data_IF_455241849645
#
_entry.id   IF_455241849645
#
_cell.length_a   1.000
_cell.length_b   1.000
_cell.length_c   1.000
_cell.angle_alpha   90.00
_cell.angle_beta   90.00
_cell.angle_gamma   90.00
#
_symmetry.space_group_name_H-M   'P 1'
#
loop_
_entity.id
_entity.type
_entity.pdbx_description
1 polymer ?
#
# COMPACT_ATOMS: atom_id res chain seq x y z
N UNK A 1 51.50 37.45 21.10
CA UNK A 1 50.47 37.61 20.15
C UNK A 1 50.82 36.42 19.36
N UNK A 2 52.06 35.78 19.22
CA UNK A 2 52.57 35.09 17.84
C UNK A 2 51.82 33.29 17.76
N UNK A 3 51.95 32.99 19.32
CA UNK A 3 51.05 31.48 19.90
C UNK A 3 49.26 31.94 19.41
N UNK A 4 49.10 32.49 19.21
CA UNK A 4 47.00 32.68 19.20
C UNK A 4 47.22 32.33 17.53
N UNK A 5 47.88 33.27 17.01
CA UNK A 5 47.92 33.00 15.46
C UNK A 5 47.98 31.65 14.93
N UNK A 6 48.89 31.10 15.38
CA UNK A 6 49.16 29.26 15.41
C UNK A 6 48.16 28.78 15.70
N UNK A 7 47.49 28.73 16.64
CA UNK A 7 46.36 27.75 17.31
C UNK A 7 45.00 27.90 16.29
N UNK A 8 45.02 29.46 15.80
CA UNK A 8 43.66 29.40 14.64
C UNK A 8 44.20 28.89 13.59
N UNK A 9 45.11 29.38 12.90
CA UNK A 9 45.38 28.65 11.97
C UNK A 9 45.52 27.12 12.00
N UNK A 10 45.39 26.18 12.88
CA UNK A 10 45.81 25.09 12.65
C UNK A 10 44.02 24.66 13.33
N UNK A 11 42.84 25.21 14.11
CA UNK A 11 41.82 25.35 13.87
C UNK A 11 40.92 25.26 12.34
N UNK A 12 41.37 26.41 11.51
CA UNK A 12 40.63 26.65 10.40
C UNK A 12 41.09 25.29 9.50
N UNK A 13 42.43 25.01 9.65
CA UNK A 13 42.73 23.66 8.93
C UNK A 13 42.04 22.46 9.26
N UNK A 14 41.70 22.15 10.87
CA UNK A 14 40.75 20.91 10.58
C UNK A 14 39.43 21.07 10.87
N UNK A 15 38.98 22.71 10.37
CA UNK A 15 37.28 22.86 10.18
C UNK A 15 37.00 22.54 8.75
N UNK A 16 38.33 22.13 7.49
CA UNK A 16 38.11 22.23 6.39
C UNK A 16 38.41 20.30 5.66
N UNK A 17 38.47 19.56 6.69
CA UNK A 17 38.78 18.17 6.78
C UNK A 17 37.39 17.23 6.89
N UNK A 18 36.08 17.68 6.90
CA UNK A 18 34.62 16.64 7.29
C UNK A 18 34.07 16.94 6.22
N UNK A 19 34.28 17.32 4.90
CA UNK A 19 33.47 16.83 3.86
C UNK A 19 33.95 16.20 2.58
N UNK A 20 34.38 15.02 3.07
CA UNK A 20 34.38 13.97 2.11
C UNK A 20 33.03 12.85 1.70
N UNK A 21 31.87 14.05 1.29
CA UNK A 21 31.02 12.93 0.67
C UNK A 21 31.16 12.45 -0.05
N UNK A 22 32.37 10.90 -0.07
CA UNK A 22 32.75 10.21 -1.14
C UNK A 22 31.21 10.34 -2.15
N UNK A 23 31.91 10.24 -3.46
CA UNK A 23 30.25 10.40 -4.32
C UNK A 23 30.49 8.32 -4.57
N UNK A 24 28.94 8.35 -4.20
CA UNK A 24 28.77 7.00 -3.98
C UNK A 24 29.33 6.10 -5.32
N UNK A 25 30.15 5.05 -5.12
CA UNK A 25 30.80 4.28 -6.11
C UNK A 25 29.69 3.61 -7.06
N UNK A 26 29.40 4.37 -7.88
CA UNK A 26 28.66 3.81 -9.28
C UNK A 26 29.19 2.38 -9.98
N UNK A 27 29.37 1.35 -9.00
CA UNK A 27 29.58 0.34 -9.28
C UNK A 27 28.45 -0.41 -9.74
N UNK A 28 28.20 -1.08 -11.03
CA UNK A 28 26.98 -1.67 -11.39
C UNK A 28 26.92 -2.69 -9.80
N UNK A 29 26.31 -2.51 -9.11
CA UNK A 29 25.07 -3.14 -7.85
C UNK A 29 25.16 -4.41 -8.40
N UNK A 30 25.81 -5.79 -7.94
CA UNK A 30 25.74 -7.60 -8.48
C UNK A 30 25.49 -7.97 -6.81
N UNK A 31 24.66 -8.90 -7.00
CA UNK A 31 23.90 -9.99 -6.32
C UNK A 31 23.06 -9.33 -5.21
N UNK A 32 22.83 -9.48 -3.57
CA UNK A 32 22.02 -8.97 -3.15
C UNK A 32 21.51 -7.59 -2.92
N UNK A 33 22.51 -6.91 -3.37
CA UNK A 33 22.22 -4.97 -3.58
C UNK A 33 21.86 -4.95 -4.18
N UNK A 34 22.02 -5.07 -5.73
CA UNK A 34 21.13 -4.88 -7.11
C UNK A 34 19.53 -5.42 -6.27
N UNK A 35 19.11 -6.70 -5.95
CA UNK A 35 18.16 -7.47 -5.55
C UNK A 35 17.04 -6.45 -4.47
N UNK A 36 17.94 -5.89 -3.88
CA UNK A 36 17.44 -4.91 -2.69
C UNK A 36 16.95 -4.07 -3.14
N UNK A 37 17.74 -2.91 -4.13
CA UNK A 37 17.50 -2.35 -4.92
C UNK A 37 16.16 -2.42 -5.62
N UNK A 38 15.83 -3.26 -6.38
CA UNK A 38 15.01 -3.40 -7.36
C UNK A 38 13.75 -3.58 -6.53
N UNK A 39 13.57 -4.52 -5.27
CA UNK A 39 12.80 -4.69 -4.33
C UNK A 39 11.98 -3.09 -3.87
N UNK A 40 12.93 -2.16 -3.82
CA UNK A 40 12.38 -1.04 -2.75
C UNK A 40 11.27 -0.19 -4.31
N UNK A 41 11.66 -0.55 -5.31
CA UNK A 41 11.00 0.16 -6.45
C UNK A 41 10.28 -0.68 -6.67
N UNK A 42 9.82 -1.63 -7.05
CA UNK A 42 8.92 -2.89 -6.92
C UNK A 42 7.54 -2.76 -5.72
N UNK A 43 8.22 -2.61 -4.21
CA UNK A 43 7.54 -2.12 -3.36
C UNK A 43 6.33 -0.73 -4.22
N UNK A 44 7.13 0.27 -3.78
CA UNK A 44 6.67 1.72 -4.42
C UNK A 44 5.31 1.38 -5.55
N UNK A 45 5.48 0.79 -6.70
CA UNK A 45 5.21 0.24 -7.71
C UNK A 45 3.84 -0.23 -7.53
N UNK A 46 3.88 -1.42 -6.80
CA UNK A 46 2.88 -2.46 -6.26
C UNK A 46 2.16 -1.46 -5.32
N UNK A 47 2.58 -0.24 -4.43
CA UNK A 47 1.41 0.32 -3.45
C UNK A 47 0.66 1.62 -4.29
N UNK A 48 1.34 1.84 -5.75
CA UNK A 48 0.67 2.91 -6.23
C UNK A 48 -0.25 2.09 -7.11
N UNK A 49 -0.04 0.83 -7.64
CA UNK A 49 -0.92 0.00 -8.17
C UNK A 49 -2.36 -0.38 -7.54
N UNK A 50 -1.99 -0.53 -6.12
CA UNK A 50 -2.55 -0.84 -4.97
C UNK A 50 -3.87 0.48 -5.01
N UNK A 51 -3.65 1.67 -4.79
CA UNK A 51 -3.81 3.03 -4.72
C UNK A 51 -4.91 3.69 -5.61
N UNK A 52 -4.66 2.83 -7.18
CA UNK A 52 -5.63 3.26 -7.94
C UNK A 52 -6.60 2.38 -8.19
N UNK A 53 -6.17 0.68 -7.97
CA UNK A 53 -6.99 -0.02 -7.89
C UNK A 53 -8.35 0.14 -6.36
N UNK A 54 -7.86 0.98 -5.52
CA UNK A 54 -8.89 1.20 -4.02
C UNK A 54 -9.69 2.63 -4.81
N UNK A 55 -9.31 3.52 -5.34
CA UNK A 55 -10.10 4.82 -5.89
C UNK A 55 -11.09 4.06 -6.94
N UNK A 56 -10.59 3.31 -8.15
CA UNK A 56 -11.37 2.48 -8.75
C UNK A 56 -12.83 1.46 -7.80
N UNK A 57 -12.12 1.08 -6.79
CA UNK A 57 -13.14 0.21 -6.28
C UNK A 57 -13.84 0.68 -5.45
N UNK A 58 -13.58 2.13 -4.80
CA UNK A 58 -14.55 2.95 -4.10
C UNK A 58 -15.62 3.78 -5.01
N UNK A 59 -15.16 4.01 -5.97
CA UNK A 59 -16.00 4.43 -7.05
C UNK A 59 -17.30 3.41 -7.28
N UNK A 60 -16.54 1.69 -7.67
CA UNK A 60 -17.71 0.79 -8.12
C UNK A 60 -18.59 0.39 -6.56
N UNK A 61 -18.05 0.04 -5.41
CA UNK A 61 -18.50 0.34 -4.12
C UNK A 61 -19.77 1.89 -4.08
N UNK A 62 -19.30 2.71 -4.17
CA UNK A 62 -20.31 3.95 -4.05
C UNK A 62 -21.65 3.64 -4.78
N UNK A 63 -21.34 3.08 -6.16
CA UNK A 63 -22.70 2.89 -7.28
C UNK A 63 -23.89 1.92 -6.86
N UNK A 64 -22.81 0.63 -6.13
CA UNK A 64 -23.70 -0.32 -5.77
C UNK A 64 -24.70 0.09 -3.91
N UNK A 65 -23.80 0.69 -3.54
CA UNK A 65 -24.86 1.65 -2.42
C UNK A 65 -25.79 2.88 -2.77
N UNK A 66 -25.36 3.67 -3.77
CA UNK A 66 -26.65 4.02 -4.34
C UNK A 66 -27.92 3.52 -5.43
N UNK A 67 -27.22 2.11 -6.39
CA UNK A 67 -28.35 1.39 -6.54
C UNK A 67 -29.32 0.72 -5.63
N UNK A 68 -28.87 0.50 -4.55
CA UNK A 68 -30.00 -0.20 -3.15
C UNK A 68 -30.84 1.07 -3.07
N UNK A 69 -30.20 2.39 -2.61
CA UNK A 69 -30.89 3.67 -2.23
C UNK A 69 -32.21 3.75 -3.31
N UNK A 70 -31.54 3.69 -4.59
CA UNK A 70 -32.79 3.89 -5.53
C UNK A 70 -33.61 2.78 -5.45
N UNK A 71 -33.83 1.48 -5.16
CA UNK A 71 -34.26 0.53 -5.30
C UNK A 71 -35.27 0.46 -3.80
N UNK A 72 -34.93 1.13 -2.58
CA UNK A 72 -35.85 1.34 -1.37
C UNK A 72 -36.51 2.48 -2.03
N UNK A 73 -35.80 3.55 -2.88
CA UNK A 73 -37.38 4.54 -2.34
C UNK A 73 -38.16 4.48 -3.89
N UNK A 74 -37.96 3.06 -4.55
CA UNK A 74 -39.48 2.93 -5.71
C UNK A 74 -40.18 1.77 -4.46
N UNK A 75 -39.55 1.19 -3.92
CA UNK A 75 -40.35 0.34 -2.66
C UNK A 75 -40.97 0.86 -2.01
N UNK A 76 -40.82 2.40 -1.06
CA UNK A 76 -41.88 3.29 -0.28
C UNK A 76 -43.08 3.79 -1.33
N UNK A 77 -42.86 4.53 -2.78
CA UNK A 77 -43.68 4.78 -3.65
C UNK A 77 -44.33 3.59 -3.79
N UNK A 78 -44.09 2.41 -4.08
CA UNK A 78 -45.43 1.22 -4.16
C UNK A 78 -46.34 1.22 -3.04
N UNK A 79 -45.83 1.20 -1.82
CA UNK A 79 -46.41 1.31 -0.50
C UNK A 79 -47.31 2.28 -0.71
N UNK A 80 -47.11 3.51 -1.02
CA UNK A 80 -47.91 4.30 -0.50
C UNK A 80 -49.25 5.10 -1.85
N UNK A 81 -49.15 3.93 -2.73
CA UNK A 81 -49.92 4.03 -4.09
C UNK A 81 -50.95 3.05 -4.14
N UNK A 82 -51.57 2.56 -2.81
CA UNK A 82 -52.54 1.49 -2.90
C UNK A 82 -53.98 2.10 -3.59
N UNK A 83 -54.13 3.04 -4.26
CA UNK A 83 -55.27 3.88 -4.84
C UNK A 83 -55.34 4.02 -6.23
N UNK A 84 -54.32 3.46 -7.29
CA UNK A 84 -54.32 3.62 -8.86
C UNK A 84 -53.43 2.76 -9.59
N UNK A 85 -53.33 2.28 -10.06
CA UNK A 85 -53.01 1.16 -10.98
C UNK A 85 -52.00 1.58 -11.67
N UNK A 86 -50.55 1.89 -11.60
CA UNK A 86 -49.16 2.28 -12.42
C UNK A 86 -48.41 0.85 -11.94
N UNK A 87 -48.67 -0.05 -12.84
CA UNK A 87 -47.93 -0.83 -12.63
C UNK A 87 -46.29 -0.25 -13.28
N UNK A 88 -45.37 -0.51 -12.38
CA UNK A 88 -44.08 -0.16 -12.21
C UNK A 88 -43.05 -1.30 -13.01
N UNK A 89 -42.83 -1.06 -14.34
CA UNK A 89 -42.77 -2.18 -15.53
C UNK A 89 -41.84 -2.78 -14.70
N UNK A 90 -42.07 -4.05 -15.24
CA UNK A 90 -41.34 -5.56 -15.07
C UNK A 90 -39.55 -5.28 -15.68
N UNK A 91 -39.68 -4.49 -16.82
CA UNK A 91 -38.24 -4.03 -17.86
C UNK A 91 -37.36 -2.87 -16.44
N UNK A 92 -37.88 -2.35 -15.35
CA UNK A 92 -37.21 -1.51 -15.10
C UNK A 92 -36.24 -2.19 -13.82
N UNK A 93 -37.43 -3.19 -13.30
CA UNK A 93 -36.50 -3.48 -12.13
C UNK A 93 -35.94 -4.64 -12.62
N UNK A 94 -35.47 -5.40 -13.44
CA UNK A 94 -35.17 -6.31 -14.03
C UNK A 94 -33.72 -5.62 -14.51
N UNK A 95 -33.68 -4.41 -14.92
CA UNK A 95 -32.53 -3.80 -15.80
C UNK A 95 -31.55 -3.40 -14.28
N UNK A 96 -32.46 -2.62 -13.23
CA UNK A 96 -31.58 -2.47 -11.88
C UNK A 96 -30.69 -3.32 -11.53
N UNK A 97 -31.14 -4.53 -11.83
CA UNK A 97 -30.88 -5.70 -11.07
C UNK A 97 -29.74 -6.38 -11.72
N UNK A 98 -29.86 -6.25 -12.93
CA UNK A 98 -28.39 -6.78 -13.94
C UNK A 98 -27.32 -5.43 -13.58
N UNK A 99 -27.65 -4.38 -13.76
CA UNK A 99 -26.70 -3.52 -13.26
C UNK A 99 -26.29 -3.34 -12.25
N UNK A 100 -26.93 -3.56 -10.85
CA UNK A 100 -26.21 -4.26 -9.64
C UNK A 100 -25.23 -5.22 -9.76
N UNK A 101 -25.61 -6.50 -10.21
CA UNK A 101 -25.31 -7.43 -10.71
C UNK A 101 -23.69 -6.94 -11.38
N UNK A 102 -23.61 -6.22 -12.42
CA UNK A 102 -22.44 -5.86 -12.98
C UNK A 102 -21.95 -5.38 -12.29
N UNK A 103 -21.88 -4.22 -11.32
CA UNK A 103 -21.20 -3.55 -10.42
C UNK A 103 -20.40 -4.23 -9.57
N UNK A 104 -20.97 -5.70 -8.79
CA UNK A 104 -21.15 -6.52 -8.02
C UNK A 104 -19.87 -7.68 -8.28
N UNK A 105 -19.69 -7.76 -9.89
CA UNK A 105 -18.76 -8.59 -10.69
C UNK A 105 -16.91 -7.67 -10.78
N UNK A 106 -17.61 -6.63 -11.20
CA UNK A 106 -16.78 -5.12 -11.47
C UNK A 106 -15.70 -5.14 -9.94
N UNK A 107 -16.37 -4.84 -8.56
CA UNK A 107 -15.62 -4.77 -7.17
C UNK A 107 -15.02 -5.99 -7.08
N UNK A 108 -15.45 -7.58 -7.27
CA UNK A 108 -15.12 -8.44 -7.22
C UNK A 108 -13.83 -8.91 -8.18
N UNK A 109 -13.91 -8.72 -9.10
CA UNK A 109 -12.43 -8.13 -10.33
C UNK A 109 -11.40 -7.18 -9.62
N UNK A 110 -12.00 -6.20 -8.87
CA UNK A 110 -10.40 -5.55 -8.40
C UNK A 110 -10.45 -5.68 -7.32
N UNK A 111 -10.72 -6.46 -6.34
CA UNK A 111 -10.34 -6.79 -5.20
C UNK A 111 -9.59 -8.51 -5.84
N UNK A 112 -9.95 -9.04 -6.12
CA UNK A 112 -9.10 -9.75 -7.27
C UNK A 112 -7.51 -9.60 -7.73
N UNK A 113 -7.59 -8.27 -8.08
CA UNK A 113 -6.56 -7.64 -8.65
C UNK A 113 -5.86 -7.02 -7.67
N UNK A 114 -6.29 -6.64 -6.67
CA UNK A 114 -5.78 -6.45 -5.20
C UNK A 114 -4.77 -7.82 -4.64
N UNK A 115 -5.85 -8.30 -4.27
CA UNK A 115 -5.33 -10.42 -4.22
C UNK A 115 -3.69 -10.28 -5.09
N UNK A 116 -3.93 -9.92 -6.03
CA UNK A 116 -2.44 -10.47 -6.71
C UNK A 116 -1.46 -9.59 -6.70
N UNK A 117 -1.75 -8.50 -6.27
CA UNK A 117 -0.66 -7.79 -6.03
C UNK A 117 0.02 -7.95 -4.19
N UNK A 118 -1.16 -8.27 -3.32
CA UNK A 118 -0.59 -9.01 -2.24
C UNK A 118 0.17 -10.23 -2.53
N UNK A 119 -0.10 -10.97 -3.16
CA UNK A 119 0.91 -12.14 -3.35
C UNK A 119 2.19 -11.77 -4.10
N UNK A 120 2.28 -10.95 -4.98
CA UNK A 120 3.64 -10.37 -5.40
C UNK A 120 4.35 -9.48 -3.98
N UNK A 121 3.51 -9.03 -3.21
CA UNK A 121 4.53 -8.80 -1.60
C UNK A 121 4.92 -9.97 -1.08
N UNK A 122 3.99 -10.43 -0.63
CA UNK A 122 4.45 -12.01 -0.24
C UNK A 122 5.64 -13.03 -0.75
N UNK A 123 5.92 -12.65 -2.31
CA UNK A 123 6.79 -13.10 -2.52
C UNK A 123 8.57 -12.46 -2.45
N UNK A 124 7.98 -11.39 -2.23
CA UNK A 124 8.70 -10.38 -1.87
C UNK A 124 10.00 -10.23 -0.41
N UNK A 125 8.77 -10.46 0.69
CA UNK A 125 8.90 -10.44 2.12
C UNK A 125 9.96 -11.99 2.28
N UNK A 126 9.32 -13.21 1.23
CA UNK A 126 9.60 -14.62 1.24
C UNK A 126 11.31 -14.32 0.85
N UNK A 127 11.64 -13.53 -0.56
CA UNK A 127 12.86 -13.63 -1.36
C UNK A 127 13.64 -12.86 -0.23
N UNK A 128 13.09 -11.68 0.51
CA UNK A 128 14.19 -11.02 1.98
C UNK A 128 14.12 -11.99 2.74
N UNK A 129 13.22 -12.79 3.57
CA UNK A 129 13.76 -13.74 4.37
C UNK A 129 14.93 -15.14 3.40
N UNK A 130 15.30 -15.25 2.53
CA UNK A 130 15.95 -16.11 1.94
C UNK A 130 17.33 -15.31 1.67
N UNK A 131 17.23 -13.93 1.94
CA UNK A 131 18.36 -13.25 1.75
C UNK A 131 19.40 -12.91 3.22
N UNK A 132 18.09 -12.82 4.46
CA UNK A 132 18.91 -12.97 5.29
C UNK A 132 19.54 -14.19 5.82
N UNK A 133 18.86 -15.11 5.70
CA UNK A 133 19.24 -16.67 5.59
C UNK A 133 20.75 -16.85 4.89
N UNK A 134 20.91 -16.49 3.47
CA UNK A 134 21.77 -16.69 3.01
C UNK A 134 23.00 -15.52 3.76
N UNK A 135 22.92 -14.13 4.47
CA UNK A 135 23.37 -13.44 5.33
C UNK A 135 23.89 -13.94 6.40
N UNK A 136 23.32 -14.61 7.25
CA UNK A 136 23.42 -15.41 8.16
C UNK A 136 24.79 -16.63 8.05
N UNK A 137 24.19 -17.30 6.89
CA UNK A 137 25.19 -18.02 6.63
C UNK A 137 26.70 -17.80 6.16
N UNK A 138 26.86 -16.72 5.20
CA UNK A 138 27.93 -16.02 4.54
C UNK A 138 28.82 -15.13 5.88
N UNK A 139 27.97 -14.20 6.81
CA UNK A 139 28.57 -13.63 7.50
C UNK A 139 28.39 -14.42 9.15
N UNK A 140 27.79 -15.30 9.69
CA UNK A 140 27.26 -16.06 11.00
C UNK A 140 26.28 -15.05 11.90
N UNK A 141 26.15 -15.16 12.70
CA UNK A 141 25.27 -14.59 13.19
C UNK A 141 25.40 -13.10 13.69
N UNK A 142 27.21 -12.61 13.46
CA UNK A 142 27.23 -10.84 13.44
C UNK A 142 26.86 -10.17 12.50
N UNK A 143 26.49 -10.97 11.08
CA UNK A 143 26.04 -10.29 10.18
C UNK A 143 27.59 -9.83 9.31
N UNK A 144 27.03 -9.09 8.00
CA UNK A 144 28.05 -8.39 7.45
C UNK A 144 28.39 -6.68 8.33
N UNK A 145 29.68 -6.87 7.84
CA UNK A 145 30.38 -5.97 8.77
C UNK A 145 30.00 -4.27 8.15
N UNK A 146 29.25 -4.20 7.73
CA UNK A 146 29.13 -3.15 6.68
C UNK A 146 27.54 -2.84 6.09
N UNK A 147 26.49 -1.90 5.86
CA UNK A 147 25.82 -2.03 5.33
C UNK A 147 26.05 -2.28 3.65
N UNK A 148 25.14 -2.68 3.02
CA UNK A 148 25.34 -2.82 1.47
C UNK A 148 24.58 -1.47 1.11
N UNK A 149 24.04 -0.63 1.98
CA UNK A 149 23.43 0.99 1.37
C UNK A 149 23.96 1.84 2.10
N UNK A 150 23.26 2.67 2.83
CA UNK A 150 23.70 3.66 3.61
C UNK A 150 23.71 3.26 5.45
N UNK A 151 22.62 2.70 5.77
CA UNK A 151 22.83 2.45 7.18
C UNK A 151 21.85 1.03 7.80
N UNK A 152 20.95 0.41 7.00
CA UNK A 152 20.07 -0.98 7.08
C UNK A 152 21.00 -1.63 6.82
N UNK A 153 20.55 -2.52 7.85
CA UNK A 153 21.26 -4.02 7.77
C UNK A 153 20.19 -4.76 7.27
N UNK A 154 20.29 -5.92 6.55
CA UNK A 154 19.49 -6.92 5.53
C UNK A 154 18.38 -6.86 6.55
N UNK A 155 18.52 -7.43 7.99
CA UNK A 155 17.55 -7.60 9.13
C UNK A 155 16.51 -6.47 8.92
N UNK A 156 16.80 -5.55 8.85
CA UNK A 156 15.93 -4.00 8.45
C UNK A 156 15.42 -4.17 7.75
N UNK A 157 15.99 -4.07 6.59
CA UNK A 157 15.40 -4.30 4.90
C UNK A 157 13.54 -5.35 5.15
N UNK A 158 13.98 -6.68 5.74
CA UNK A 158 13.66 -7.91 5.95
C UNK A 158 11.93 -7.54 6.76
N UNK A 159 12.74 -6.58 7.41
CA UNK A 159 11.13 -6.32 8.61
C UNK A 159 10.61 -5.37 8.38
N UNK A 160 11.24 -4.44 7.47
CA UNK A 160 9.98 -3.17 6.90
C UNK A 160 9.27 -3.45 6.00
N UNK A 161 9.80 -4.75 5.32
CA UNK A 161 9.28 -5.22 4.13
C UNK A 161 7.79 -6.26 4.48
N UNK A 162 8.38 -6.78 5.66
CA UNK A 162 7.00 -7.52 6.11
C UNK A 162 6.01 -6.54 7.14
N UNK A 163 6.59 -5.79 7.45
CA UNK A 163 5.46 -4.82 8.27
C UNK A 163 4.73 -4.04 7.54
N UNK A 164 5.34 -3.82 5.96
CA UNK A 164 4.57 -3.05 4.74
C UNK A 164 3.56 -4.35 4.05
N UNK A 165 4.06 -5.55 3.99
CA UNK A 165 2.97 -6.45 3.76
C UNK A 165 1.85 -7.05 4.67
N UNK A 166 2.10 -6.97 5.98
CA UNK A 166 1.08 -7.35 6.60
C UNK A 166 -0.32 -5.91 7.27
N UNK A 167 0.15 -4.91 6.82
CA UNK A 167 -1.14 -3.75 6.82
C UNK A 167 -1.88 -3.86 5.65
N UNK A 168 -0.77 -4.28 4.52
CA UNK A 168 -1.56 -4.35 3.10
C UNK A 168 -2.69 -5.46 3.17
N UNK A 169 -2.55 -7.07 4.44
CA UNK A 169 -2.93 -8.01 4.30
C UNK A 169 -4.37 -7.24 5.02
N UNK A 170 -3.93 -6.99 5.84
CA UNK A 170 -5.21 -6.45 6.90
C UNK A 170 -6.33 -5.71 6.04
N UNK A 171 -5.48 -4.63 5.21
CA UNK A 171 -6.36 -4.26 4.52
C UNK A 171 -7.58 -5.06 3.33
N UNK A 172 -6.46 -5.80 2.97
CA UNK A 172 -7.21 -6.79 1.83
C UNK A 172 -8.44 -7.10 2.68
N UNK A 173 -8.13 -8.17 3.91
CA UNK A 173 -9.13 -8.69 4.56
C UNK A 173 -10.50 -7.70 4.69
N UNK A 174 -9.73 -6.48 4.86
CA UNK A 174 -11.52 -6.03 5.44
C UNK A 174 -12.05 -5.47 3.81
N UNK A 175 -11.52 -5.31 3.12
CA UNK A 175 -12.00 -4.93 1.42
C UNK A 175 -12.86 -6.35 1.07
N UNK A 176 -12.38 -7.48 1.28
CA UNK A 176 -12.59 -8.64 1.45
C UNK A 176 -14.31 -9.19 2.04
N UNK A 177 -14.42 -8.92 3.16
CA UNK A 177 -15.32 -8.55 4.09
C UNK A 177 -16.38 -7.59 3.13
N UNK A 178 -15.80 -6.35 3.00
CA UNK A 178 -16.81 -5.96 2.09
C UNK A 178 -17.37 -6.12 1.44
N UNK A 179 -16.83 -6.76 0.16
CA UNK A 179 -16.91 -7.31 -0.80
C UNK A 179 -18.31 -8.13 -0.81
N UNK A 180 -18.29 -9.47 0.29
CA UNK A 180 -19.55 -10.35 0.62
C UNK A 180 -20.52 -9.68 1.01
N UNK A 181 -20.34 -7.95 1.96
CA UNK A 181 -21.64 -7.72 2.73
C UNK A 181 -22.39 -6.63 2.15
N UNK A 182 -21.27 -5.77 1.23
CA UNK A 182 -22.22 -4.26 0.59
C UNK A 182 -23.45 -4.87 -0.39
N UNK A 183 -23.55 -5.37 -0.86
CA UNK A 183 -24.80 -5.62 -1.81
C UNK A 183 -26.05 -6.03 -0.62
N UNK A 184 -25.56 -7.34 0.53
CA UNK A 184 -26.70 -7.61 0.77
C UNK A 184 -26.91 -7.40 1.92
N UNK A 185 -26.25 -6.25 2.58
CA UNK A 185 -26.85 -5.53 3.87
C UNK A 185 -28.23 -4.38 3.80
N UNK A 186 -28.90 -4.49 4.49
CA UNK A 186 -29.65 -3.69 4.53
C UNK A 186 -29.53 -2.20 5.14
N UNK A 187 -28.94 -2.69 6.22
CA UNK A 187 -28.62 -1.26 7.30
C UNK A 187 -27.53 -0.30 6.19
N UNK A 188 -28.22 0.96 5.97
CA UNK A 188 -27.64 2.02 5.44
C UNK A 188 -26.33 2.63 6.15
N UNK A 189 -26.59 2.79 7.52
CA UNK A 189 -25.38 3.21 8.50
C UNK A 189 -24.23 2.28 8.24
N UNK A 190 -24.27 0.85 7.86
CA UNK A 190 -23.32 0.03 7.46
C UNK A 190 -22.79 0.47 6.45
N UNK A 191 -23.77 0.12 5.67
CA UNK A 191 -23.42 0.60 4.01
C UNK A 191 -22.53 1.99 4.34
N UNK A 192 -22.46 3.19 5.09
CA UNK A 192 -22.02 4.35 4.87
C UNK A 192 -20.37 3.82 6.07
N UNK A 193 -20.48 2.82 6.29
CA UNK A 193 -19.24 2.68 7.55
C UNK A 193 -18.45 1.77 6.40
N UNK A 194 -19.23 1.18 5.29
CA UNK A 194 -18.53 0.49 4.60
C UNK A 194 -17.39 0.92 3.04
N UNK A 195 -18.80 2.18 3.03
CA UNK A 195 -17.88 3.01 2.37
C UNK A 195 -16.71 3.91 2.26
N UNK A 196 -16.82 4.33 3.95
CA UNK A 196 -15.82 5.11 4.67
C UNK A 196 -14.47 4.51 5.06
N UNK A 197 -14.64 2.82 5.08
CA UNK A 197 -13.74 1.93 5.52
C UNK A 197 -13.02 1.67 4.00
N UNK A 198 -14.11 1.92 2.90
CA UNK A 198 -12.70 1.47 1.24
C UNK A 198 -12.15 2.64 1.27
N UNK A 199 -12.69 3.70 1.47
CA UNK A 199 -11.93 4.96 1.04
C UNK A 199 -11.08 5.28 1.86
N UNK A 200 -10.78 5.20 3.13
CA UNK A 200 -10.02 5.50 4.23
C UNK A 200 -8.60 4.87 4.72
N UNK A 201 -8.83 3.08 3.70
CA UNK A 201 -8.22 2.30 4.00
C UNK A 201 -7.55 2.34 5.52
N UNK A 202 -8.51 1.88 7.13
CA UNK A 202 -8.65 2.25 8.13
C UNK A 202 -6.63 1.19 8.67
N UNK A 203 -6.47 0.24 7.81
CA UNK A 203 -5.35 -0.40 8.33
C UNK A 203 -4.11 0.18 7.52
N UNK A 204 -3.79 1.07 6.79
CA UNK A 204 -2.89 1.75 6.26
C UNK A 204 -2.72 2.97 7.09
N UNK A 205 -1.77 3.08 8.02
CA UNK A 205 -1.36 3.80 8.53
C UNK A 205 -0.41 5.12 8.05
N UNK A 206 -0.21 6.48 8.12
CA UNK A 206 0.84 6.75 7.47
C UNK A 206 2.15 6.57 7.98
N UNK A 207 2.24 5.75 9.12
CA UNK A 207 3.42 5.09 10.02
C UNK A 207 4.65 3.82 8.58
N UNK A 208 3.28 3.28 7.66
CA UNK A 208 3.47 2.44 6.80
C UNK A 208 4.32 3.50 5.67
N UNK A 209 3.71 4.28 4.77
CA UNK A 209 3.85 5.68 4.14
C UNK A 209 5.51 5.97 4.67
N UNK A 210 5.47 6.34 5.75
CA UNK A 210 6.71 6.98 6.39
C UNK A 210 8.04 5.13 5.97
N UNK A 211 7.16 4.17 6.19
CA UNK A 211 8.11 3.11 5.97
C UNK A 211 8.88 2.89 4.65
N UNK A 212 7.85 3.12 3.68
CA UNK A 212 8.24 2.87 2.36
C UNK A 212 8.94 4.20 1.68
N UNK A 213 8.87 5.37 2.40
CA UNK A 213 9.60 6.89 2.25
C UNK A 213 10.89 6.72 2.65
N UNK A 214 11.52 6.01 3.96
CA UNK A 214 12.16 5.33 4.48
C UNK A 214 13.20 4.40 3.74
N UNK A 215 12.55 3.46 3.08
CA UNK A 215 13.13 2.30 2.55
C UNK A 215 13.28 2.96 0.80
N UNK A 216 12.27 3.85 0.41
CA UNK A 216 13.19 4.59 -0.71
C UNK A 216 14.50 5.42 -0.43
N UNK A 217 14.51 6.20 0.18
CA UNK A 217 15.58 6.80 1.05
C UNK A 217 17.17 5.99 0.70
N UNK A 218 16.77 5.05 1.92
CA UNK A 218 17.50 3.74 2.33
C UNK A 218 18.17 3.55 0.81
N UNK A 219 17.65 2.93 -0.07
CA UNK A 219 18.62 2.50 -1.51
C UNK A 219 18.49 3.36 -2.40
N UNK A 220 18.24 4.52 -2.06
CA UNK A 220 18.53 6.29 -3.00
C UNK A 220 17.88 6.09 -4.07
N UNK A 221 16.29 5.92 -4.22
CA UNK A 221 15.61 6.24 -5.08
C UNK A 221 14.77 7.82 -4.50
N UNK A 222 14.96 7.69 -3.36
CA UNK A 222 14.98 9.15 -2.95
C UNK A 222 15.99 10.12 -2.37
N UNK A 223 16.07 11.14 -2.60
CA UNK A 223 16.71 11.98 -1.82
C UNK A 223 16.53 12.16 -0.33
N UNK A 224 17.58 12.33 0.48
CA UNK A 224 17.52 12.67 1.67
C UNK A 224 17.31 14.25 1.79
#
# INVERSE_FOLDING_TARGET
MHLIVCHLKLEVQLYKYSETTTPARKGNLTGSARKLKDNAADWHNLILKWDRLNEEGSSVAAKIVNSKISKESLKEHDVLMEGDHLSVAPSLVHQNSQELQAECTNLQNIVNKMAHILSKMEKMVSAGRGMCELEKFQYGAKGRPAPLFQTWSMQQFAEVSSRLYDVYKQELALKQTILQELAHTTNMDLSMVYLSSWLYQPYIEDSSKLLLESLLIETGHRAL
#
